data_IF_535202766265
#
_entry.id   IF_535202766265
#
_cell.length_a   1.000
_cell.length_b   1.000
_cell.length_c   1.000
_cell.angle_alpha   90.00
_cell.angle_beta   90.00
_cell.angle_gamma   90.00
#
_symmetry.space_group_name_H-M   'P 1'
#
loop_
_entity.id
_entity.type
_entity.pdbx_description
1 polymer ?
#
# COMPACT_ATOMS: atom_id res chain seq x y z
N UNK A 1 11.35 0.95 -10.49
CA UNK A 1 10.54 -0.09 -10.59
C UNK A 1 9.52 0.47 -10.24
N UNK A 2 9.71 0.47 -8.76
CA UNK A 2 7.88 0.17 -7.62
C UNK A 2 7.29 1.57 -7.96
N UNK A 3 8.16 2.63 -8.58
CA UNK A 3 6.94 3.70 -8.66
C UNK A 3 6.07 3.82 -10.15
N UNK A 4 6.99 2.93 -10.74
CA UNK A 4 6.19 2.59 -12.11
C UNK A 4 5.24 1.97 -12.22
N UNK A 5 5.36 0.83 -11.33
CA UNK A 5 4.00 -0.34 -10.49
C UNK A 5 3.12 0.46 -10.08
N UNK A 6 3.27 1.65 -9.25
CA UNK A 6 2.53 2.41 -8.49
C UNK A 6 1.73 3.40 -9.68
N UNK A 7 2.36 3.56 -10.58
CA UNK A 7 1.95 4.75 -11.57
C UNK A 7 0.88 3.79 -12.91
N UNK A 8 1.09 2.27 -12.60
CA UNK A 8 0.40 1.35 -13.75
C UNK A 8 -0.93 0.76 -12.68
N UNK A 9 -0.75 0.73 -11.10
CA UNK A 9 -1.93 0.93 -10.54
C UNK A 9 -3.17 1.90 -10.23
N UNK A 10 -2.12 3.03 -10.47
CA UNK A 10 -3.11 4.67 -10.43
C UNK A 10 -3.80 4.22 -11.66
N UNK A 11 -3.38 4.54 -12.51
CA UNK A 11 -3.84 4.47 -14.32
C UNK A 11 -5.16 3.14 -14.34
N UNK A 12 -4.84 1.80 -14.00
CA UNK A 12 -5.19 1.10 -14.01
C UNK A 12 -7.31 1.68 -12.98
N UNK A 13 -6.61 2.12 -12.14
CA UNK A 13 -8.19 2.58 -10.82
C UNK A 13 -8.51 3.30 -11.95
N UNK A 14 -8.16 4.66 -12.34
CA UNK A 14 -8.88 5.63 -12.84
C UNK A 14 -9.59 4.98 -14.03
N UNK A 15 -8.96 3.92 -14.78
CA UNK A 15 -9.76 3.45 -15.88
C UNK A 15 -10.82 2.97 -15.22
N UNK A 16 -11.11 1.98 -14.16
CA UNK A 16 -11.50 1.32 -13.79
C UNK A 16 -13.22 1.89 -12.89
N UNK A 17 -12.44 2.24 -11.76
CA UNK A 17 -13.07 3.76 -11.13
C UNK A 17 -13.89 4.79 -11.16
N UNK A 18 -12.74 5.42 -12.42
CA UNK A 18 -13.05 6.68 -12.69
C UNK A 18 -12.35 7.62 -11.42
N UNK A 19 -12.35 7.30 -10.27
CA UNK A 19 -11.86 8.42 -8.97
C UNK A 19 -11.17 7.47 -7.99
N UNK A 20 -9.72 8.44 -7.61
CA UNK A 20 -9.11 7.73 -6.76
C UNK A 20 -9.21 8.47 -5.43
N UNK A 21 -10.65 8.59 -5.17
CA UNK A 21 -10.93 8.65 -3.70
C UNK A 21 -10.76 7.59 -2.68
N UNK A 22 -10.09 7.54 -1.53
CA UNK A 22 -10.45 6.59 -0.10
C UNK A 22 -9.56 6.15 -0.80
N UNK A 23 -8.23 6.08 -1.16
CA UNK A 23 -7.35 5.32 -1.32
C UNK A 23 -5.96 5.19 -0.38
N UNK A 24 -5.68 4.49 0.21
CA UNK A 24 -4.81 4.22 1.20
C UNK A 24 -3.44 3.27 0.43
N UNK A 25 -2.24 4.15 0.33
CA UNK A 25 -1.33 3.46 -0.29
C UNK A 25 -0.17 3.18 0.86
N UNK A 26 0.24 1.85 1.16
CA UNK A 26 1.27 1.69 2.18
C UNK A 26 2.82 1.65 1.55
N UNK A 27 3.53 2.59 1.70
CA UNK A 27 5.12 2.73 1.06
C UNK A 27 6.09 1.32 1.82
N UNK A 28 7.03 1.56 0.63
CA UNK A 28 7.62 0.57 1.26
C UNK A 28 8.25 0.94 3.07
N UNK A 29 8.75 0.00 3.47
CA UNK A 29 9.66 0.32 5.11
C UNK A 29 10.46 0.22 4.78
N UNK A 30 11.79 1.06 5.25
CA UNK A 30 12.86 0.56 5.34
C UNK A 30 13.24 -0.33 6.57
N UNK A 31 14.24 0.04 8.15
CA UNK A 31 14.46 -0.96 8.91
C UNK A 31 13.23 -1.16 9.64
N UNK A 32 12.95 -2.23 10.54
CA UNK A 32 11.77 -2.14 11.04
C UNK A 32 11.32 -0.97 12.52
N UNK A 33 12.54 -0.32 12.91
CA UNK A 33 12.84 0.30 14.54
C UNK A 33 12.14 1.95 14.35
N UNK A 34 12.87 3.07 13.61
CA UNK A 34 12.99 4.17 13.23
C UNK A 34 12.82 4.50 12.07
N UNK A 35 12.03 5.83 11.84
CA UNK A 35 11.63 6.43 10.92
C UNK A 35 12.80 7.39 10.26
N UNK A 36 13.51 6.86 9.21
CA UNK A 36 14.82 7.72 8.92
C UNK A 36 14.60 8.45 8.29
N UNK A 37 15.51 9.09 7.44
CA UNK A 37 15.76 9.93 6.11
C UNK A 37 16.03 9.66 4.94
N UNK A 38 15.97 7.82 4.57
CA UNK A 38 15.70 7.40 3.68
C UNK A 38 14.33 6.62 3.66
N UNK A 39 13.31 6.71 4.96
CA UNK A 39 11.73 6.47 4.88
C UNK A 39 11.33 7.78 4.28
N UNK A 40 12.03 9.21 5.00
CA UNK A 40 11.34 10.40 4.43
C UNK A 40 11.53 10.66 3.15
N UNK A 41 12.79 10.09 2.47
CA UNK A 41 12.87 10.51 1.47
C UNK A 41 12.12 9.48 0.01
N UNK A 42 11.46 8.05 0.93
CA UNK A 42 10.85 7.02 0.15
C UNK A 42 9.48 7.86 0.07
N UNK A 43 8.91 8.28 1.08
CA UNK A 43 7.59 8.58 0.70
C UNK A 43 7.37 9.62 0.60
N UNK A 44 8.52 10.44 0.78
CA UNK A 44 7.82 12.30 -0.57
C UNK A 44 8.04 11.96 -1.78
N UNK A 45 9.25 10.78 -2.36
CA UNK A 45 8.80 10.05 -3.81
C UNK A 45 7.72 9.66 -3.93
N UNK A 46 6.77 8.52 -3.16
CA UNK A 46 5.46 8.30 -3.70
C UNK A 46 4.31 9.21 -3.55
N UNK A 47 4.39 10.55 -2.40
CA UNK A 47 3.81 11.98 -2.39
C UNK A 47 4.05 12.37 -3.53
N UNK A 48 5.00 12.62 -4.02
CA UNK A 48 5.16 14.06 -5.20
C UNK A 48 4.51 12.91 -6.55
N UNK A 49 4.36 11.79 -6.75
CA UNK A 49 3.98 10.98 -7.51
C UNK A 49 2.64 11.19 -7.87
N UNK A 50 1.82 11.27 -7.03
CA UNK A 50 0.32 11.17 -6.09
C UNK A 50 0.04 12.82 -7.12
N UNK A 51 0.55 13.50 -5.91
CA UNK A 51 0.33 15.01 -5.88
C UNK A 51 0.83 15.94 -6.80
N UNK A 52 1.84 15.62 -7.70
CA UNK A 52 2.53 16.10 -9.11
C UNK A 52 1.81 15.16 -10.28
N UNK A 53 2.11 14.46 -10.62
CA UNK A 53 1.83 13.55 -11.57
C UNK A 53 0.06 13.51 -11.92
N UNK A 54 -0.49 12.94 -10.81
CA UNK A 54 -2.30 12.84 -10.95
C UNK A 54 -3.04 14.13 -10.46
N UNK A 55 -2.33 15.21 -9.74
CA UNK A 55 -3.48 16.59 -8.76
C UNK A 55 -4.26 15.97 -7.93
N UNK A 56 -3.49 14.83 -7.18
CA UNK A 56 -4.79 14.65 -5.88
C UNK A 56 -4.08 14.86 -4.49
N UNK A 57 -5.10 15.18 -4.09
CA UNK A 57 -5.12 15.75 -2.45
C UNK A 57 -4.63 14.35 -2.22
N UNK A 58 -3.46 14.78 -1.16
CA UNK A 58 -2.62 13.17 -0.63
C UNK A 58 -2.71 14.01 0.41
N UNK A 59 -2.07 12.71 1.82
CA UNK A 59 -1.49 13.43 3.15
C UNK A 59 -0.76 12.33 3.41
N UNK A 60 0.86 12.32 4.04
CA UNK A 60 1.05 11.40 4.49
C UNK A 60 0.64 11.19 5.94
N UNK A 61 0.86 9.41 6.15
CA UNK A 61 0.49 9.33 7.76
C UNK A 61 1.47 8.17 7.79
N UNK A 62 2.21 8.83 8.90
CA UNK A 62 3.49 8.06 9.46
C UNK A 62 3.17 8.20 10.95
N UNK A 63 4.41 7.54 11.88
CA UNK A 63 4.34 6.94 13.18
C UNK A 63 4.52 8.34 13.84
N UNK A 64 5.00 9.96 13.37
CA UNK A 64 4.90 10.74 14.02
C UNK A 64 3.76 12.28 13.22
N UNK A 65 2.94 11.61 12.80
CA UNK A 65 2.02 12.28 12.05
C UNK A 65 0.99 12.69 13.00
N UNK A 66 1.09 14.20 13.59
CA UNK A 66 0.56 15.06 14.39
C UNK A 66 -1.07 15.16 13.79
N UNK A 67 -1.99 15.30 14.69
CA UNK A 67 -3.67 15.34 14.01
C UNK A 67 -4.28 14.69 13.93
N UNK A 68 -4.03 12.80 13.48
CA UNK A 68 -4.75 12.27 13.43
C UNK A 68 -5.57 12.36 12.83
N UNK A 69 -6.78 12.53 14.20
CA UNK A 69 -7.73 12.54 13.99
C UNK A 69 -8.43 13.37 13.29
N UNK A 70 -8.34 14.28 12.58
CA UNK A 70 -8.56 15.39 11.76
C UNK A 70 -8.36 15.00 10.21
N UNK A 71 -6.66 14.10 10.37
CA UNK A 71 -6.96 13.55 9.01
C UNK A 71 -7.50 12.44 8.75
N UNK A 72 -7.65 12.05 9.75
CA UNK A 72 -8.88 11.09 9.19
C UNK A 72 -10.18 11.19 8.77
N UNK A 73 -10.56 12.09 9.38
CA UNK A 73 -12.09 12.48 9.40
C UNK A 73 -11.72 13.23 7.92
N UNK A 74 -10.93 13.97 7.69
CA UNK A 74 -11.03 14.80 6.23
C UNK A 74 -10.87 13.85 5.23
N UNK A 75 -10.00 12.38 5.39
CA UNK A 75 -10.01 11.76 4.06
C UNK A 75 -11.11 10.95 4.46
N UNK A 76 -12.00 10.59 5.50
CA UNK A 76 -13.38 9.87 5.10
C UNK A 76 -14.36 10.57 4.38
N UNK A 77 -14.51 12.16 4.84
CA UNK A 77 -15.13 13.34 3.88
C UNK A 77 -14.79 13.41 2.74
N UNK A 78 -13.52 12.92 2.01
CA UNK A 78 -13.07 12.67 0.63
C UNK A 78 -12.43 14.14 0.31
N UNK A 79 -12.07 15.23 1.58
CA UNK A 79 -11.05 16.04 1.46
C UNK A 79 -9.68 15.72 1.15
N UNK A 80 -9.51 14.34 1.34
CA UNK A 80 -7.98 13.77 1.05
C UNK A 80 -8.36 12.83 0.66
N UNK A 81 -8.01 12.76 -0.85
CA UNK A 81 -8.32 11.37 -1.51
C UNK A 81 -7.56 10.27 -1.46
N UNK A 82 -5.88 10.81 -1.34
CA UNK A 82 -4.97 9.74 -0.54
C UNK A 82 -4.06 9.82 0.19
N UNK A 83 -4.10 8.62 0.90
CA UNK A 83 -3.50 8.72 2.08
C UNK A 83 -1.84 8.00 1.85
N UNK A 84 -0.76 8.46 2.06
CA UNK A 84 0.50 7.60 2.29
C UNK A 84 0.75 7.34 3.32
N UNK A 85 1.06 6.15 3.53
CA UNK A 85 1.29 5.45 5.12
C UNK A 85 2.41 4.51 4.90
N UNK A 86 3.39 4.74 6.12
CA UNK A 86 4.57 4.05 6.26
C UNK A 86 4.47 3.86 7.86
N UNK A 87 4.94 2.61 8.72
CA UNK A 87 5.43 2.46 9.83
C UNK A 87 4.11 2.74 10.58
N UNK A 88 2.61 3.24 10.66
CA UNK A 88 1.67 3.98 11.44
C UNK A 88 0.90 3.19 11.67
N UNK A 89 0.26 2.14 10.52
CA UNK A 89 -1.32 1.57 10.31
C UNK A 89 -1.25 0.34 11.22
N UNK A 90 -0.25 -0.06 12.13
CA UNK A 90 -0.54 -0.96 12.78
C UNK A 90 -1.43 -1.11 14.00
N UNK A 91 -1.23 0.20 14.71
CA UNK A 91 -1.73 0.40 15.71
C UNK A 91 -3.54 1.07 15.84
N UNK A 92 -4.51 0.87 15.97
CA UNK A 92 -4.88 2.00 16.54
C UNK A 92 -5.82 2.80 15.75
N UNK A 93 -5.25 3.06 14.37
CA UNK A 93 -5.74 3.70 13.25
C UNK A 93 -7.14 2.98 12.52
N UNK A 94 -8.69 3.86 12.78
CA UNK A 94 -9.17 3.28 11.69
C UNK A 94 -9.74 3.96 10.61
N UNK A 95 -10.00 3.53 9.25
CA UNK A 95 -9.93 3.81 8.19
C UNK A 95 -10.94 3.41 7.34
N UNK A 96 -12.11 2.98 8.03
CA UNK A 96 -13.45 1.96 7.56
C UNK A 96 -13.57 2.93 6.22
N UNK A 97 -13.40 3.83 5.77
CA UNK A 97 -13.57 4.33 4.61
C UNK A 97 -12.82 4.20 3.31
N UNK A 98 -11.96 3.52 3.81
CA UNK A 98 -10.94 3.14 2.59
C UNK A 98 -11.69 1.94 1.64
N UNK A 99 -11.32 2.25 0.14
CA UNK A 99 -11.75 1.78 -0.83
C UNK A 99 -11.20 1.13 -1.75
N UNK A 100 -9.92 1.77 -2.00
CA UNK A 100 -8.90 1.31 -2.64
C UNK A 100 -7.42 1.61 -1.64
N UNK A 101 -6.89 0.09 -1.54
CA UNK A 101 -5.48 0.03 -0.74
C UNK A 101 -4.43 -0.37 -1.96
N UNK A 102 -3.44 -0.17 -1.88
CA UNK A 102 -1.92 -0.18 -2.99
C UNK A 102 -0.74 -0.46 -1.86
N UNK A 103 -0.57 -1.87 -1.77
CA UNK A 103 0.66 -2.32 -0.82
C UNK A 103 1.52 -2.29 -1.93
N UNK A 104 2.53 -1.16 -1.89
CA UNK A 104 3.78 -0.98 -2.82
C UNK A 104 5.25 -1.86 -1.94
N UNK A 105 5.18 -2.44 -0.74
CA UNK A 105 5.71 -3.53 -0.61
C UNK A 105 5.09 -4.61 0.49
N UNK A 106 5.88 -6.11 0.01
CA UNK A 106 4.92 -6.67 0.74
C UNK A 106 6.22 -6.30 2.32
N UNK A 107 5.33 -7.07 3.19
CA UNK A 107 5.84 -7.09 4.74
C UNK A 107 6.09 -8.61 4.90
N UNK A 108 7.65 -9.10 5.45
CA UNK A 108 7.97 -10.50 5.67
C UNK A 108 7.17 -10.83 7.16
N UNK A 109 6.04 -9.56 7.38
CA UNK A 109 5.43 -10.38 8.76
C UNK A 109 4.01 -10.36 8.38
N UNK A 110 3.55 -12.06 8.20
CA UNK A 110 2.59 -12.30 8.08
C UNK A 110 1.16 -11.37 8.58
N UNK A 111 0.94 -11.63 10.22
CA UNK A 111 0.60 -10.67 11.33
C UNK A 111 0.27 -9.54 10.51
N UNK A 112 1.32 -8.57 10.31
CA UNK A 112 1.19 -6.80 9.98
C UNK A 112 0.50 -6.84 8.97
N UNK A 113 0.76 -7.71 7.88
CA UNK A 113 -0.21 -8.07 6.68
C UNK A 113 -1.76 -8.33 7.69
N UNK A 114 -1.85 -8.84 7.73
CA UNK A 114 -3.53 -9.74 8.03
C UNK A 114 -4.07 -8.31 8.89
N UNK A 115 -3.41 -7.77 10.04
CA UNK A 115 -3.69 -6.76 10.38
C UNK A 115 -4.52 -5.30 9.57
N UNK A 116 -3.35 -4.90 8.42
CA UNK A 116 -3.49 -3.88 7.66
C UNK A 116 -4.82 -4.38 6.50
N UNK A 117 -4.66 -5.41 6.21
CA UNK A 117 -6.30 -6.14 5.66
C UNK A 117 -7.16 -5.51 6.43
N UNK A 118 -7.24 -5.93 7.25
CA UNK A 118 -8.31 -6.32 8.21
C UNK A 118 -8.98 -5.16 8.28
N UNK A 119 -8.30 -3.85 8.51
CA UNK A 119 -8.95 -2.40 8.51
C UNK A 119 -9.20 -1.86 7.59
N UNK A 120 -8.94 -2.37 6.37
CA UNK A 120 -9.20 -1.65 4.84
C UNK A 120 -10.80 -2.65 4.50
N UNK A 121 -10.88 -3.95 4.96
CA UNK A 121 -11.96 -4.51 4.75
C UNK A 121 -13.11 -4.39 5.94
N UNK A 122 -13.22 -3.20 6.88
CA UNK A 122 -14.30 -3.19 7.65
C UNK A 122 -15.47 -2.22 6.88
N UNK A 123 -16.65 -2.80 7.26
CA UNK A 123 -17.79 -2.26 6.56
C UNK A 123 -17.66 -0.61 6.95
N UNK A 124 -18.65 0.02 5.71
CA UNK A 124 -18.35 1.06 5.86
C UNK A 124 -19.83 1.40 5.37
N UNK A 125 -20.95 2.46 5.65
CA UNK A 125 -22.15 2.23 4.65
C UNK A 125 -22.51 3.27 3.33
N UNK A 126 -21.16 3.57 2.80
CA UNK A 126 -21.29 4.15 1.87
C UNK A 126 -20.11 3.21 0.75
N UNK A 127 -19.56 2.30 1.70
CA UNK A 127 -18.65 1.16 0.72
C UNK A 127 -19.54 -0.20 0.66
N UNK A 128 -19.38 -0.54 -0.45
CA UNK A 128 -20.18 -1.53 -1.11
C UNK A 128 -18.45 -2.83 -0.96
N UNK A 129 -17.38 -2.00 -1.87
CA UNK A 129 -16.27 -3.06 -1.88
C UNK A 129 -14.95 -2.29 -1.45
N UNK A 130 -13.78 -3.40 -1.43
CA UNK A 130 -12.47 -2.94 -0.89
C UNK A 130 -11.66 -3.68 -1.95
N UNK A 131 -10.94 -3.11 -2.80
CA UNK A 131 -9.79 -3.12 -3.54
C UNK A 131 -8.44 -2.99 -3.18
N UNK A 132 -7.68 -4.46 -3.67
CA UNK A 132 -6.58 -4.21 -3.01
C UNK A 132 -5.46 -4.66 -4.27
N UNK A 133 -4.66 -3.84 -4.41
CA UNK A 133 -3.63 -3.93 -5.54
C UNK A 133 -2.47 -4.18 -4.39
N UNK A 134 -1.70 -5.13 -4.75
CA UNK A 134 -0.77 -6.21 -4.22
C UNK A 134 0.77 -6.13 -4.79
N UNK A 135 1.45 -5.58 -4.72
CA UNK A 135 2.22 -5.67 -6.14
C UNK A 135 3.43 -6.78 -4.91
N UNK A 136 3.48 -7.40 -5.81
CA UNK A 136 4.32 -8.51 -5.64
C UNK A 136 5.84 -8.52 -6.55
N UNK A 137 7.30 -9.00 -5.75
CA UNK A 137 8.13 -9.37 -6.71
C UNK A 137 8.60 -10.59 -7.25
N UNK A 138 8.91 -10.66 -8.46
CA UNK A 138 8.28 -12.08 -9.60
C UNK A 138 10.01 -12.36 -9.78
N UNK A 139 11.21 -13.20 -9.83
CA UNK A 139 11.78 -13.20 -10.23
C UNK A 139 12.04 -13.35 -11.86
N UNK A 140 13.23 -12.78 -12.34
CA UNK A 140 13.42 -12.93 -13.48
C UNK A 140 13.96 -13.68 -14.37
N UNK A 141 13.29 -14.88 -14.48
CA UNK A 141 13.96 -16.22 -15.12
C UNK A 141 15.08 -16.12 -16.21
N UNK A 142 14.79 -15.30 -17.02
CA UNK A 142 15.82 -14.92 -18.36
C UNK A 142 16.82 -14.44 -17.61
N UNK A 143 17.42 -14.10 -16.61
CA UNK A 143 18.78 -13.52 -15.92
C UNK A 143 19.62 -14.64 -16.21
N UNK A 144 20.84 -14.54 -16.54
CA UNK A 144 22.13 -15.53 -16.57
C UNK A 144 22.85 -15.57 -15.41
N UNK A 145 22.42 -15.28 -14.51
CA UNK A 145 23.01 -15.66 -13.18
C UNK A 145 21.86 -15.92 -12.15
N UNK A 146 20.84 -16.70 -12.81
CA UNK A 146 19.31 -17.05 -11.86
C UNK A 146 20.09 -18.52 -11.21
N UNK A 147 20.82 -19.33 -11.85
CA UNK A 147 21.40 -20.14 -10.78
C UNK A 147 21.70 -19.72 -9.31
N UNK A 148 22.73 -19.00 -9.55
CA UNK A 148 23.98 -18.67 -8.06
C UNK A 148 22.14 -18.29 -6.94
N UNK A 149 21.52 -17.24 -7.40
CA UNK A 149 20.04 -16.48 -6.68
C UNK A 149 19.25 -17.98 -6.55
N UNK A 150 19.14 -18.50 -7.10
CA UNK A 150 17.80 -19.57 -7.53
C UNK A 150 17.07 -19.77 -6.38
N UNK A 151 17.73 -19.97 -5.28
CA UNK A 151 17.20 -20.75 -4.09
C UNK A 151 16.47 -19.39 -3.45
N UNK A 152 17.55 -18.20 -3.20
CA UNK A 152 16.57 -17.40 -2.71
C UNK A 152 15.94 -16.91 -3.46
N UNK A 153 15.64 -16.44 -4.68
CA UNK A 153 14.65 -15.75 -4.97
C UNK A 153 12.90 -17.13 -4.92
N UNK A 154 13.06 -17.97 -5.25
CA UNK A 154 12.47 -19.20 -5.21
C UNK A 154 11.97 -19.43 -3.45
N UNK A 155 12.69 -18.90 -2.60
CA UNK A 155 11.71 -18.72 -1.23
C UNK A 155 11.13 -17.59 -1.33
N UNK A 156 11.75 -16.28 -2.13
CA UNK A 156 10.58 -15.21 -1.84
C UNK A 156 9.92 -15.34 -2.75
N UNK A 157 9.80 -15.56 -3.61
CA UNK A 157 8.58 -15.89 -4.70
C UNK A 157 7.56 -17.00 -3.75
N UNK A 158 7.88 -18.50 -3.58
CA UNK A 158 6.77 -18.96 -2.62
C UNK A 158 6.87 -17.96 -1.71
N UNK A 159 6.82 -16.86 -0.53
CA UNK A 159 6.80 -16.55 0.00
C UNK A 159 5.50 -15.34 0.00
N UNK A 160 5.79 -14.81 -1.37
CA UNK A 160 4.94 -13.65 -2.10
C UNK A 160 3.84 -14.36 -2.64
N UNK A 161 3.40 -15.53 -3.33
CA UNK A 161 2.67 -16.04 -3.56
C UNK A 161 1.71 -16.99 -2.71
N UNK A 162 2.49 -17.51 -1.38
CA UNK A 162 1.34 -17.60 -0.05
C UNK A 162 0.65 -16.59 0.15
N UNK A 163 1.28 -15.03 0.13
CA UNK A 163 0.47 -14.15 0.08
C UNK A 163 -0.50 -14.20 -0.32
N UNK A 164 -0.30 -13.72 -1.85
CA UNK A 164 -1.48 -13.45 -2.56
C UNK A 164 -2.53 -14.62 -2.76
N UNK A 165 -2.06 -15.96 -1.96
CA UNK A 165 -3.23 -17.15 -2.01
C UNK A 165 -4.01 -16.91 -1.02
N UNK A 166 -3.55 -16.43 0.40
CA UNK A 166 -4.26 -15.96 1.28
C UNK A 166 -5.64 -14.73 1.28
N UNK A 167 -4.90 -13.76 0.23
CA UNK A 167 -5.47 -13.01 -0.22
C UNK A 167 -6.98 -13.19 -0.99
N UNK A 168 -6.49 -14.13 -1.90
CA UNK A 168 -7.46 -14.57 -2.94
C UNK A 168 -8.77 -15.32 -2.60
N UNK A 169 -8.33 -16.50 -1.59
CA UNK A 169 -9.10 -17.10 -1.23
C UNK A 169 -10.35 -16.77 0.20
N UNK A 170 -10.07 -15.21 0.01
CA UNK A 170 -10.94 -14.46 1.26
C UNK A 170 -11.62 -13.54 0.14
N UNK A 171 -11.20 -12.97 -0.75
CA UNK A 171 -11.98 -12.29 -1.76
C UNK A 171 -12.81 -12.99 -2.66
N UNK A 172 -14.05 -11.96 -2.46
CA UNK A 172 -15.31 -12.47 -3.67
C UNK A 172 -15.17 -12.11 -4.82
#
# INVERSE_FOLDING_TARGET
RKLDVLRGCLNEILQSHKELKYTLVYVPEGKPMEFDQDDERLINEYSSVISNEYHLTQHQFIGLTKNRSDILQRFAAGKIAVLTAMKCLDEGVDVKRTEVAIFCASTSNPRQFIQRRGRILRIHPDKKYAYIYDMIVVPDVNDKYFDDTLWMEKNILAGELKRVYEFASMAI
#
